data_IF_871274099412
#
_entry.id   IF_871274099412
#
_cell.length_a   1.000
_cell.length_b   1.000
_cell.length_c   1.000
_cell.angle_alpha   90.00
_cell.angle_beta   90.00
_cell.angle_gamma   90.00
#
_symmetry.space_group_name_H-M   'P 1'
#
loop_
_entity.id
_entity.type
_entity.pdbx_description
1 polymer ?
#
# COMPACT_ATOMS: atom_id res chain seq x y z
N UNK A 1 6.95 -18.97 10.70
CA UNK A 1 8.37 -18.84 10.40
C UNK A 1 8.76 -20.42 10.55
N UNK A 2 8.71 -20.93 11.83
CA UNK A 2 9.10 -22.81 12.69
C UNK A 2 8.86 -23.56 11.59
N UNK A 3 8.08 -23.96 10.42
CA UNK A 3 7.66 -24.49 9.52
C UNK A 3 8.67 -24.37 8.13
N UNK A 4 8.54 -23.09 8.30
CA UNK A 4 9.77 -22.86 7.27
C UNK A 4 11.02 -22.88 7.42
N UNK A 5 11.22 -22.89 8.70
CA UNK A 5 13.18 -23.53 9.13
C UNK A 5 13.15 -25.05 8.94
N UNK A 6 11.83 -25.59 9.25
CA UNK A 6 12.07 -27.12 9.06
C UNK A 6 12.20 -27.83 7.46
N UNK A 7 12.11 -26.83 6.73
CA UNK A 7 12.03 -27.39 5.46
C UNK A 7 13.46 -26.74 4.56
N UNK A 8 14.24 -26.45 5.80
CA UNK A 8 15.96 -25.44 4.84
C UNK A 8 15.71 -24.33 5.44
N UNK A 9 14.48 -23.38 5.62
CA UNK A 9 14.50 -21.52 5.61
C UNK A 9 14.90 -21.02 4.82
N UNK A 10 15.91 -19.87 4.29
CA UNK A 10 15.51 -18.97 3.79
C UNK A 10 16.69 -19.46 2.62
N UNK A 11 17.57 -19.99 2.89
CA UNK A 11 18.60 -19.87 1.93
C UNK A 11 18.38 -20.85 0.53
N UNK A 12 17.65 -22.13 0.77
CA UNK A 12 16.95 -22.48 -0.21
C UNK A 12 15.82 -21.78 -1.22
N UNK A 13 14.91 -20.81 -0.85
CA UNK A 13 14.46 -19.71 -1.43
C UNK A 13 14.98 -18.67 -1.83
N UNK A 14 16.29 -18.66 -1.48
CA UNK A 14 17.13 -17.59 -1.93
C UNK A 14 18.01 -17.92 -3.34
N UNK A 15 18.45 -19.32 -3.37
CA UNK A 15 19.13 -20.19 -4.17
C UNK A 15 17.87 -20.22 -5.56
N UNK A 16 16.23 -20.50 -4.96
CA UNK A 16 15.43 -20.80 -6.01
C UNK A 16 15.05 -19.31 -6.92
N UNK A 17 15.04 -18.57 -5.90
CA UNK A 17 15.00 -17.46 -6.88
C UNK A 17 16.24 -16.94 -7.87
N UNK A 18 17.42 -16.79 -7.58
CA UNK A 18 18.71 -16.79 -7.94
C UNK A 18 18.77 -17.30 -9.24
N UNK A 19 18.37 -18.75 -9.05
CA UNK A 19 18.13 -19.67 -10.57
C UNK A 19 17.42 -19.46 -11.60
N UNK A 20 16.48 -18.44 -11.22
CA UNK A 20 15.13 -18.34 -12.16
C UNK A 20 15.57 -17.05 -12.32
N UNK A 21 16.65 -15.92 -11.92
CA UNK A 21 16.97 -14.53 -12.48
C UNK A 21 16.23 -14.03 -12.01
N UNK A 22 15.69 -13.71 -10.59
CA UNK A 22 14.77 -12.93 -9.71
C UNK A 22 15.48 -12.12 -8.59
N UNK A 23 17.17 -12.65 -8.67
CA UNK A 23 17.57 -12.19 -7.40
C UNK A 23 19.54 -11.43 -8.49
N UNK A 24 19.95 -10.55 -7.94
CA UNK A 24 20.70 -10.25 -8.70
C UNK A 24 22.62 -10.37 -8.01
N UNK A 25 22.88 -11.66 -8.50
CA UNK A 25 23.54 -13.06 -8.03
C UNK A 25 25.03 -12.54 -7.88
N UNK A 26 25.67 -11.70 -8.48
CA UNK A 26 26.58 -10.32 -8.61
C UNK A 26 27.17 -9.18 -7.56
N UNK A 27 25.87 -9.36 -6.76
CA UNK A 27 25.75 -8.18 -5.70
C UNK A 27 26.45 -8.92 -4.47
N UNK A 28 27.42 -7.95 -3.85
CA UNK A 28 28.54 -8.17 -2.67
C UNK A 28 27.63 -8.06 -1.27
N UNK A 29 27.83 -9.05 -0.38
CA UNK A 29 27.40 -9.47 1.28
C UNK A 29 28.07 -9.23 1.74
N UNK A 30 27.14 -8.67 3.06
CA UNK A 30 28.63 -8.54 4.46
C UNK A 30 29.89 -9.68 4.42
N UNK A 31 29.71 -10.73 4.08
CA UNK A 31 30.12 -12.28 4.27
C UNK A 31 31.90 -11.84 3.54
N UNK A 32 31.31 -11.31 2.31
CA UNK A 32 33.02 -10.65 1.73
C UNK A 32 32.39 -11.42 0.33
N UNK A 33 31.53 -12.29 0.12
CA UNK A 33 31.80 -12.86 -1.08
C UNK A 33 29.88 -12.01 -1.81
N UNK A 34 29.76 -13.00 -3.16
CA UNK A 34 28.66 -12.66 -3.86
C UNK A 34 27.56 -13.08 -3.29
N UNK A 35 26.06 -13.12 -3.72
CA UNK A 35 24.78 -13.54 -3.46
C UNK A 35 25.30 -15.05 -3.99
N UNK A 36 25.71 -15.13 -5.03
CA UNK A 36 26.03 -16.16 -6.26
C UNK A 36 27.41 -17.47 -4.97
N UNK A 37 27.99 -16.28 -4.70
CA UNK A 37 29.50 -17.41 -3.91
C UNK A 37 28.62 -17.93 -2.73
N UNK A 38 27.66 -16.80 -1.81
CA UNK A 38 27.14 -17.98 -0.63
C UNK A 38 26.39 -19.16 -1.18
N UNK A 39 25.22 -18.79 -2.42
CA UNK A 39 24.54 -20.16 -2.15
C UNK A 39 24.58 -20.86 -2.91
N UNK A 40 26.16 -21.09 -3.67
CA UNK A 40 26.55 -22.37 -4.66
C UNK A 40 26.39 -23.46 -4.08
N UNK A 41 26.54 -23.74 -3.06
CA UNK A 41 26.25 -24.64 -2.21
C UNK A 41 24.98 -24.96 -1.22
N UNK A 42 24.17 -24.35 -1.48
CA UNK A 42 23.01 -24.18 -0.66
C UNK A 42 21.90 -25.61 -1.66
N UNK A 43 21.70 -26.75 -0.61
CA UNK A 43 21.03 -27.83 -1.05
C UNK A 43 19.77 -26.85 -1.80
N UNK A 44 18.96 -27.40 -2.72
CA UNK A 44 17.44 -26.91 -3.13
C UNK A 44 16.44 -27.75 -1.86
N UNK A 45 15.44 -27.24 -1.50
CA UNK A 45 14.07 -27.27 -1.05
C UNK A 45 13.94 -29.27 -1.78
N UNK A 46 13.55 -29.64 -0.54
CA UNK A 46 12.67 -31.33 -0.89
C UNK A 46 11.60 -31.48 -2.13
N UNK A 47 11.43 -32.05 -2.92
CA UNK A 47 10.31 -32.20 -3.48
C UNK A 47 9.55 -32.87 -2.63
N UNK A 48 9.15 -33.44 -1.56
CA UNK A 48 8.15 -33.05 -0.99
C UNK A 48 7.58 -32.49 -0.09
N UNK A 49 8.30 -31.52 0.40
CA UNK A 49 7.68 -30.30 1.28
C UNK A 49 6.46 -29.58 0.57
N UNK A 50 5.84 -28.95 1.36
CA UNK A 50 4.29 -27.91 1.22
C UNK A 50 4.71 -26.66 1.52
N UNK A 51 5.57 -26.39 2.08
CA UNK A 51 5.55 -24.93 2.90
C UNK A 51 5.74 -23.55 1.80
N UNK A 52 6.81 -23.97 0.38
CA UNK A 52 7.43 -23.17 -0.25
C UNK A 52 6.92 -23.50 -1.84
N UNK A 53 6.60 -23.27 -2.37
CA UNK A 53 5.87 -23.35 -3.46
C UNK A 53 7.04 -23.57 -4.94
N UNK A 54 6.64 -24.38 -5.95
CA UNK A 54 7.77 -24.05 -6.84
C UNK A 54 6.97 -22.46 -7.57
N UNK A 55 7.88 -22.01 -8.46
CA UNK A 55 7.89 -20.83 -9.02
C UNK A 55 6.77 -21.24 -9.99
N UNK A 56 7.35 -22.26 -10.76
CA UNK A 56 6.30 -22.50 -11.95
C UNK A 56 4.57 -22.99 -11.06
N UNK A 57 4.73 -23.29 -10.05
CA UNK A 57 3.16 -23.24 -9.25
C UNK A 57 3.22 -21.97 -8.08
N UNK A 58 2.69 -20.87 -8.12
CA UNK A 58 2.69 -20.08 -7.25
C UNK A 58 1.42 -20.22 -6.50
N UNK A 59 1.08 -19.72 -5.56
CA UNK A 59 0.14 -19.31 -4.55
C UNK A 59 -0.56 -18.48 -5.44
N UNK A 60 0.23 -17.08 -5.71
CA UNK A 60 -0.16 -15.79 -6.54
C UNK A 60 0.74 -16.08 -7.98
N UNK A 61 0.31 -15.80 -8.81
CA UNK A 61 1.24 -14.76 -9.83
C UNK A 61 1.85 -13.47 -9.93
N UNK A 62 0.87 -13.14 -8.68
CA UNK A 62 1.53 -11.55 -8.67
C UNK A 62 1.28 -11.25 -7.15
N UNK A 63 2.24 -9.97 -7.30
CA UNK A 63 2.09 -9.54 -5.50
C UNK A 63 1.09 -8.76 -4.98
N UNK A 64 0.91 -8.86 -3.63
CA UNK A 64 0.04 -8.01 -2.97
C UNK A 64 0.20 -6.42 -3.07
N UNK A 65 1.26 -6.03 -3.31
CA UNK A 65 1.60 -4.94 -3.59
C UNK A 65 1.59 -4.23 -4.64
N UNK A 66 0.89 -3.23 -5.26
CA UNK A 66 0.72 -2.29 -6.48
C UNK A 66 1.12 -1.73 -6.58
N UNK A 67 0.95 -0.82 -7.43
CA UNK A 67 1.83 0.73 -7.63
C UNK A 67 1.02 1.00 -8.43
N UNK A 68 0.02 2.24 -8.14
CA UNK A 68 -1.35 2.79 -8.84
C UNK A 68 -0.75 4.39 -9.13
N UNK A 69 -1.31 4.66 -10.37
CA UNK A 69 -1.12 5.58 -10.86
C UNK A 69 -2.52 6.52 -11.16
N UNK A 70 -2.53 7.86 -11.74
CA UNK A 70 -3.60 8.45 -11.61
C UNK A 70 -3.75 10.13 -11.54
N UNK A 71 -4.97 10.48 -11.85
CA UNK A 71 -4.95 11.70 -11.34
C UNK A 71 -4.74 12.34 -9.87
N UNK A 72 -4.78 11.68 -8.75
CA UNK A 72 -4.69 11.59 -8.01
C UNK A 72 -3.48 11.23 -6.74
N UNK A 73 -2.85 10.67 -7.98
CA UNK A 73 -1.19 9.96 -7.89
C UNK A 73 -0.61 10.03 -8.86
N UNK A 74 0.10 10.87 -9.31
CA UNK A 74 0.24 11.13 -10.42
C UNK A 74 2.03 10.83 -10.43
N UNK A 75 2.80 10.42 -9.49
CA UNK A 75 4.43 10.20 -9.27
C UNK A 75 4.00 8.82 -8.46
N UNK A 76 2.80 8.25 -8.37
CA UNK A 76 2.67 6.92 -7.62
C UNK A 76 2.40 7.01 -6.42
N UNK A 77 1.38 5.46 -5.91
CA UNK A 77 1.03 5.23 -4.77
C UNK A 77 1.25 4.04 -4.17
N UNK A 78 1.28 3.15 -3.28
CA UNK A 78 1.42 1.76 -2.83
C UNK A 78 -0.07 1.35 -2.28
N UNK A 79 -0.53 0.31 -3.01
CA UNK A 79 -1.73 -0.11 -2.56
C UNK A 79 -1.61 -1.73 -2.50
N UNK A 80 -1.89 -2.09 -0.82
CA UNK A 80 -1.76 -3.35 -0.38
C UNK A 80 -3.24 -4.13 -0.88
N UNK A 81 -2.78 -4.91 -1.84
CA UNK A 81 -4.61 -5.28 -2.00
C UNK A 81 -4.37 -7.02 -2.23
N UNK A 82 -4.81 -7.98 -1.39
CA UNK A 82 -4.74 -9.27 -1.40
C UNK A 82 -5.68 -9.91 -2.27
N UNK A 83 -6.65 -8.96 -2.99
CA UNK A 83 -7.73 -10.22 -3.56
C UNK A 83 -9.28 -10.39 -2.75
N UNK A 84 -8.60 -10.29 -1.60
CA UNK A 84 -10.34 -11.27 -0.40
C UNK A 84 -11.34 -9.54 -0.13
N UNK A 85 -10.62 -8.55 -0.67
CA UNK A 85 -11.79 -7.05 -0.94
C UNK A 85 -11.78 -6.89 -1.70
N UNK A 86 -12.15 -7.50 -3.09
CA UNK A 86 -12.09 -7.11 -4.43
C UNK A 86 -10.89 -6.57 -4.77
N UNK A 87 -11.07 -6.05 -6.59
CA UNK A 87 -10.11 -5.53 -7.23
C UNK A 87 -10.12 -4.26 -7.25
N UNK A 88 -11.35 -3.29 -7.64
CA UNK A 88 -11.97 -2.16 -7.55
C UNK A 88 -12.90 -1.99 -6.19
N UNK A 89 -12.31 -0.54 -5.66
CA UNK A 89 -13.26 -0.14 -5.13
C UNK A 89 -13.72 1.47 -5.19
N UNK A 90 -15.27 1.93 -5.18
CA UNK A 90 -15.33 3.01 -5.90
C UNK A 90 -16.38 4.19 -4.61
N UNK A 91 -16.05 5.12 -4.05
CA UNK A 91 -16.52 5.66 -2.32
C UNK A 91 -16.58 7.25 -2.86
N UNK A 92 -16.85 7.58 -1.91
CA UNK A 92 -17.42 8.86 -1.53
C UNK A 92 -15.90 9.67 -0.20
N UNK A 93 -15.26 10.53 -0.77
CA UNK A 93 -14.06 10.56 0.13
C UNK A 93 -15.15 11.44 1.87
N UNK A 94 -13.93 10.88 2.76
CA UNK A 94 -14.29 11.44 3.96
C UNK A 94 -12.65 11.95 4.06
N UNK A 95 -12.47 13.41 4.16
CA UNK A 95 -11.41 13.85 4.51
C UNK A 95 -11.26 14.64 5.56
N UNK A 96 -9.92 14.06 5.67
CA UNK A 96 -9.37 14.45 7.41
C UNK A 96 -7.83 15.16 7.05
N UNK A 97 -7.43 15.87 7.77
CA UNK A 97 -5.73 17.06 7.80
C UNK A 97 -5.18 16.18 9.09
N UNK A 98 -5.29 15.46 9.73
CA UNK A 98 -4.12 14.45 10.52
C UNK A 98 -5.12 12.71 10.79
N UNK A 99 -4.08 12.44 11.08
CA UNK A 99 -4.71 10.94 12.03
C UNK A 99 -5.20 11.06 12.40
N UNK A 100 -5.26 12.37 13.61
CA UNK A 100 -6.26 12.14 15.32
C UNK A 100 -7.39 12.40 14.60
N UNK A 101 -7.65 13.19 13.64
CA UNK A 101 -8.92 13.68 13.26
C UNK A 101 -9.91 12.41 12.93
N UNK A 102 -9.46 11.83 11.61
CA UNK A 102 -9.73 10.60 11.09
C UNK A 102 -10.03 9.67 12.13
N UNK A 103 -9.36 9.69 13.11
CA UNK A 103 -9.54 8.42 13.85
C UNK A 103 -10.61 8.81 15.27
N UNK A 104 -11.04 10.24 15.58
CA UNK A 104 -11.94 10.85 16.04
C UNK A 104 -13.09 10.42 15.12
N UNK A 105 -12.91 10.69 14.13
CA UNK A 105 -14.71 10.48 13.09
C UNK A 105 -14.85 9.40 13.44
N UNK A 106 -14.12 8.31 12.89
CA UNK A 106 -14.24 6.90 13.48
C UNK A 106 -14.80 6.44 14.60
N UNK A 107 -14.40 6.82 15.64
CA UNK A 107 -14.87 6.28 17.16
C UNK A 107 -16.06 7.48 17.40
N UNK A 108 -16.75 8.19 16.39
CA UNK A 108 -17.67 8.66 16.33
C UNK A 108 -18.89 8.27 15.51
N UNK A 109 -18.45 6.87 14.94
CA UNK A 109 -19.28 6.28 13.58
C UNK A 109 -19.67 7.31 12.90
N UNK A 110 -18.72 8.53 12.35
CA UNK A 110 -19.28 9.32 11.14
C UNK A 110 -18.57 8.93 9.68
N UNK A 111 -18.14 7.24 9.60
CA UNK A 111 -17.51 6.99 8.71
C UNK A 111 -18.69 5.57 8.31
N UNK A 112 -19.73 5.68 7.03
CA UNK A 112 -19.96 4.54 7.09
C UNK A 112 -19.36 3.36 5.90
N UNK A 113 -20.67 2.71 5.28
CA UNK A 113 -20.00 1.63 4.13
C UNK A 113 -19.86 2.73 2.65
N UNK A 114 -19.29 2.60 2.00
CA UNK A 114 -19.15 3.15 0.85
C UNK A 114 -18.23 4.54 1.11
N UNK A 115 -17.67 4.86 2.10
CA UNK A 115 -16.90 5.86 1.95
C UNK A 115 -15.51 5.86 1.70
N UNK A 116 -14.65 6.50 1.44
CA UNK A 116 -13.30 6.28 1.26
C UNK A 116 -12.34 7.23 2.73
N UNK A 117 -12.15 6.90 3.35
CA UNK A 117 -11.54 7.94 4.05
C UNK A 117 -10.35 8.37 3.76
N UNK A 118 -9.82 9.46 3.48
CA UNK A 118 -8.89 10.66 3.10
C UNK A 118 -7.82 11.08 4.16
N UNK A 119 -6.65 10.67 4.93
CA UNK A 119 -6.18 11.52 5.76
C UNK A 119 -5.01 11.92 4.73
N UNK A 120 -4.58 13.42 5.09
CA UNK A 120 -3.54 13.55 4.81
C UNK A 120 -2.42 14.50 5.46
N UNK A 121 -1.56 15.29 5.15
CA UNK A 121 -0.30 15.65 5.66
C UNK A 121 0.18 14.63 6.43
N UNK A 122 0.42 13.40 6.61
CA UNK A 122 1.08 12.91 7.18
C UNK A 122 2.52 11.52 5.90
N UNK A 123 2.38 12.83 5.22
CA UNK A 123 3.82 12.24 4.20
C UNK A 123 5.00 12.11 4.72
N UNK A 124 5.73 12.32 3.86
CA UNK A 124 7.24 12.82 4.53
C UNK A 124 7.68 14.14 5.02
N UNK A 125 6.86 15.13 4.40
CA UNK A 125 7.16 16.24 5.19
C UNK A 125 6.34 17.07 5.46
N UNK A 126 4.89 16.78 5.23
CA UNK A 126 3.79 17.00 6.29
C UNK A 126 3.52 16.45 7.69
N UNK A 127 4.25 15.27 7.91
CA UNK A 127 3.84 14.16 9.09
C UNK A 127 5.45 13.72 9.57
N UNK A 128 6.19 14.42 10.34
CA UNK A 128 7.64 14.19 10.53
C UNK A 128 7.16 12.82 11.18
N UNK A 129 8.02 11.38 10.63
CA UNK A 129 8.55 10.29 10.59
C UNK A 129 7.40 9.50 10.16
N UNK A 130 6.11 9.70 9.22
CA UNK A 130 5.59 8.78 8.13
C UNK A 130 5.04 7.87 9.15
N UNK A 131 3.88 8.39 9.90
CA UNK A 131 3.27 7.56 10.61
C UNK A 131 2.71 6.42 10.12
N UNK A 132 2.43 5.04 10.87
CA UNK A 132 1.56 4.00 10.05
C UNK A 132 0.07 4.16 10.66
N UNK A 133 -0.78 4.33 10.05
CA UNK A 133 -2.01 3.98 10.00
C UNK A 133 -2.67 3.23 10.87
N UNK A 134 -2.64 2.46 12.09
CA UNK A 134 -2.63 1.65 12.61
C UNK A 134 -3.83 1.51 13.51
N UNK A 135 -4.12 2.53 14.14
CA UNK A 135 -5.32 3.08 15.21
C UNK A 135 -6.09 3.18 14.10
N UNK A 136 -6.26 3.97 12.85
CA UNK A 136 -7.67 4.52 12.04
C UNK A 136 -8.10 3.17 11.45
N UNK A 137 -6.96 2.15 10.53
CA UNK A 137 -7.43 1.11 10.06
C UNK A 137 -7.83 0.18 10.86
N UNK A 138 -7.69 -0.31 12.13
CA UNK A 138 -7.68 -1.10 13.09
C UNK A 138 -9.75 -0.60 14.20
N UNK A 139 -9.77 0.58 14.24
CA UNK A 139 -11.08 1.29 14.63
C UNK A 139 -11.92 0.85 13.78
N UNK A 140 -11.40 1.06 12.13
CA UNK A 140 -12.35 0.52 10.79
C UNK A 140 -12.78 -0.83 10.93
N UNK A 141 -11.68 -1.54 11.08
CA UNK A 141 -12.20 -3.52 11.19
C UNK A 141 -12.82 -3.98 12.42
N UNK A 142 -12.75 -2.94 13.74
CA UNK A 142 -13.25 -3.21 14.73
C UNK A 142 -14.92 -3.03 14.39
N UNK A 143 -15.49 -1.94 14.15
CA UNK A 143 -16.44 -1.66 13.22
C UNK A 143 -17.12 -2.43 12.54
N UNK A 144 -16.73 -3.48 11.69
CA UNK A 144 -16.90 -4.43 10.64
C UNK A 144 -17.09 -3.86 9.49
N UNK A 145 -16.27 -2.58 9.06
CA UNK A 145 -16.50 -1.81 7.27
C UNK A 145 -15.01 -2.00 7.68
N UNK A 146 -14.33 -2.76 7.77
CA UNK A 146 -13.05 -3.59 6.78
C UNK A 146 -12.52 -3.64 5.47
N UNK A 147 -14.24 -4.13 4.95
CA UNK A 147 -13.87 -5.06 3.26
C UNK A 147 -14.98 -3.71 2.53
N UNK A 148 -15.87 -2.83 3.17
CA UNK A 148 -16.86 -1.90 2.93
C UNK A 148 -16.20 -0.18 2.88
N UNK A 149 -15.12 -0.29 3.51
CA UNK A 149 -14.64 1.34 3.06
C UNK A 149 -12.78 1.08 2.80
N UNK A 150 -12.61 2.03 1.98
CA UNK A 150 -11.32 2.25 1.31
C UNK A 150 -10.24 3.46 1.96
N UNK A 151 -9.68 3.48 2.56
CA UNK A 151 -8.44 4.35 3.16
C UNK A 151 -7.05 4.92 2.56
N UNK A 152 -7.17 5.96 2.28
CA UNK A 152 -6.40 6.67 1.50
C UNK A 152 -5.35 7.33 2.31
N UNK A 153 -3.50 7.93 1.65
CA UNK A 153 -3.30 8.42 2.63
C UNK A 153 -1.50 8.77 2.12
N UNK A 154 -1.31 9.51 1.89
CA UNK A 154 0.09 10.40 1.59
C UNK A 154 1.15 9.75 2.71
N UNK A 155 0.39 9.54 3.85
CA UNK A 155 1.36 8.60 4.37
C UNK A 155 1.25 7.23 4.50
N UNK A 156 1.96 6.15 5.60
CA UNK A 156 2.08 4.85 5.34
C UNK A 156 0.75 4.11 5.80
N UNK A 157 0.72 2.67 5.82
CA UNK A 157 0.15 1.51 5.86
C UNK A 157 1.43 0.31 6.30
N UNK A 158 0.71 0.07 7.69
CA UNK A 158 1.62 -1.42 8.16
C UNK A 158 1.05 -2.17 7.50
N UNK A 159 2.08 -2.88 7.03
CA UNK A 159 2.03 -4.76 6.82
C UNK A 159 1.07 -6.00 6.75
N UNK A 160 0.69 -5.20 8.42
CA UNK A 160 -0.71 -5.76 9.10
C UNK A 160 -2.11 -5.24 8.92
N UNK A 161 -1.97 -4.37 7.87
CA UNK A 161 -3.35 -3.81 7.44
C UNK A 161 -4.59 -4.32 6.69
N UNK A 162 -5.39 -4.42 6.99
CA UNK A 162 -6.29 -5.40 5.69
C UNK A 162 -7.56 -4.29 5.41
N UNK A 163 -8.26 -4.56 4.19
CA UNK A 163 -8.99 -3.59 3.88
C UNK A 163 -8.13 -3.13 2.09
N UNK A 164 -9.13 -2.05 1.82
CA UNK A 164 -8.49 -1.21 0.32
C UNK A 164 -8.15 0.38 1.12
N UNK A 165 -6.65 -0.24 0.87
CA UNK A 165 -5.54 1.04 1.52
C UNK A 165 -4.64 0.92 0.65
N UNK A 166 -4.46 2.46 0.24
CA UNK A 166 -3.57 3.30 -0.37
C UNK A 166 -2.50 3.99 0.06
N UNK A 167 -1.26 3.56 0.35
CA UNK A 167 -0.68 4.66 0.97
C UNK A 167 0.38 5.22 -0.12
N UNK A 168 1.72 6.29 0.70
CA UNK A 168 2.31 6.58 0.02
C UNK A 168 1.85 7.40 -1.34
N UNK A 169 0.50 8.23 -1.13
CA UNK A 169 0.55 8.71 -1.86
C UNK A 169 1.13 9.65 -2.89
N UNK A 170 1.64 10.05 -3.69
CA UNK A 170 2.73 10.83 -4.35
C UNK A 170 2.08 11.95 -5.55
N UNK A 171 2.46 13.50 -5.82
CA UNK A 171 2.78 14.24 -3.98
C UNK A 171 2.14 14.28 -3.23
N UNK A 172 2.73 14.51 -1.67
CA UNK A 172 1.54 14.31 -0.95
C UNK A 172 1.26 16.05 -0.53
N UNK A 173 0.21 16.11 0.36
CA UNK A 173 -0.70 17.34 0.34
C UNK A 173 -0.07 18.84 0.83
N UNK A 174 0.97 18.44 1.49
CA UNK A 174 1.84 19.13 2.36
C UNK A 174 3.08 19.80 0.89
N UNK A 175 3.37 19.38 -0.20
CA UNK A 175 4.28 20.11 -1.02
C UNK A 175 3.12 20.16 -2.41
N UNK A 176 1.64 20.37 -1.80
CA UNK A 176 0.70 20.64 -3.12
C UNK A 176 0.32 19.85 -3.92
N UNK A 177 0.04 18.09 -3.65
CA UNK A 177 0.02 17.22 -4.23
C UNK A 177 -1.69 17.27 -4.46
N UNK A 178 -1.91 16.05 -5.56
CA UNK A 178 -3.68 16.21 -5.49
C UNK A 178 -4.46 15.31 -4.59
N UNK A 179 -3.96 14.79 -3.29
CA UNK A 179 -4.89 14.58 -2.22
C UNK A 179 -4.64 15.52 -1.25
N UNK A 180 -4.28 16.92 -1.53
CA UNK A 180 -4.14 18.08 -0.75
C UNK A 180 -5.52 18.74 -1.32
N UNK A 181 -6.23 18.67 -2.42
CA UNK A 181 -7.32 18.93 -3.25
C UNK A 181 -8.49 18.21 -3.06
N UNK A 182 -8.91 17.45 -2.27
CA UNK A 182 -9.49 16.63 -2.39
C UNK A 182 -10.61 17.11 -1.23
N UNK A 183 -12.28 17.26 -1.69
CA UNK A 183 -13.03 17.48 -0.89
C UNK A 183 -14.24 15.98 -0.50
N UNK A 184 -14.53 16.56 0.66
CA UNK A 184 -15.54 16.06 1.16
C UNK A 184 -16.77 15.84 0.34
N UNK A 185 -17.26 14.63 -0.28
CA UNK A 185 -17.89 13.85 -1.52
C UNK A 185 -17.51 13.91 -2.68
N UNK A 186 -16.28 14.21 -2.94
CA UNK A 186 -15.74 14.11 -3.76
C UNK A 186 -15.88 12.24 -3.96
N UNK A 187 -16.05 11.83 -5.34
CA UNK A 187 -16.11 10.40 -5.68
C UNK A 187 -14.96 9.58 -6.25
N UNK A 188 -13.76 8.67 -5.30
CA UNK A 188 -12.65 8.08 -5.92
C UNK A 188 -12.95 7.20 -6.03
N UNK A 189 -11.86 6.75 -7.11
CA UNK A 189 -11.76 5.13 -7.53
C UNK A 189 -10.40 4.76 -7.36
N UNK A 190 -10.36 3.72 -6.97
CA UNK A 190 -9.06 2.70 -6.81
C UNK A 190 -9.33 1.25 -7.91
N UNK A 191 -8.46 1.43 -8.44
CA UNK A 191 -8.60 0.11 -9.50
C UNK A 191 -7.80 -1.10 -9.75
N UNK A 192 -7.57 -1.88 -9.04
CA UNK A 192 -6.24 -2.54 -8.91
C UNK A 192 -5.72 -3.72 -10.28
N UNK A 193 -7.02 -3.51 -11.01
CA UNK A 193 -6.82 -4.58 -12.54
C UNK A 193 -5.92 -3.08 -13.66
N UNK A 194 -6.30 -2.30 -13.30
CA UNK A 194 -5.78 -1.43 -14.22
C UNK A 194 -4.34 -0.32 -13.67
N UNK A 195 -4.34 -0.53 -12.19
CA UNK A 195 -3.08 -0.23 -11.30
C UNK A 195 -3.62 1.66 -11.22
N UNK A 196 -4.94 1.93 -11.11
CA UNK A 196 -4.62 3.00 -11.20
C UNK A 196 -5.80 3.61 -9.80
N UNK A 197 -5.53 4.76 -9.82
CA UNK A 197 -6.58 5.41 -8.29
C UNK A 197 -6.70 7.11 -9.35
N UNK A 198 -8.02 7.11 -9.15
CA UNK A 198 -8.58 8.43 -9.58
C UNK A 198 -10.01 9.28 -8.43
N UNK A 199 -9.49 10.57 -8.91
CA UNK A 199 -10.89 11.35 -8.49
C UNK A 199 -11.63 11.72 -9.51
N UNK A 200 -13.30 11.41 -9.50
CA UNK A 200 -14.02 11.51 -10.54
C UNK A 200 -14.40 13.04 -10.64
N UNK A 201 -13.16 13.79 -11.58
CA UNK A 201 -13.82 15.06 -11.52
C UNK A 201 -13.25 16.01 -12.57
N UNK A 202 -13.64 16.66 -13.11
CA UNK A 202 -12.91 17.08 -14.93
C UNK A 202 -11.05 17.89 -14.68
N UNK A 203 -10.39 17.32 -15.58
CA UNK A 203 -8.97 17.86 -15.33
C UNK A 203 -8.76 19.70 -15.47
N UNK A 204 -9.88 20.40 -16.18
CA UNK A 204 -10.16 21.69 -15.44
C UNK A 204 -10.49 21.98 -13.63
N UNK A 205 -11.06 21.43 -13.51
CA UNK A 205 -11.67 21.56 -11.65
C UNK A 205 -10.35 21.12 -10.61
N UNK A 206 -9.94 20.12 -11.43
CA UNK A 206 -8.70 19.50 -10.72
C UNK A 206 -7.51 20.60 -10.47
N UNK A 207 -7.18 21.25 -12.39
CA UNK A 207 -6.26 22.27 -12.18
C UNK A 207 -6.67 23.66 -11.46
N UNK A 208 -7.88 23.80 -11.45
CA UNK A 208 -8.53 25.21 -10.73
C UNK A 208 -8.35 25.13 -9.29
N UNK A 209 -8.41 23.62 -8.62
CA UNK A 209 -8.49 23.74 -7.80
C UNK A 209 -6.58 23.59 -6.87
N UNK A 210 -6.09 23.09 -7.85
CA UNK A 210 -4.74 22.68 -7.86
C UNK A 210 -3.83 24.57 -7.48
N UNK A 211 -4.36 25.49 -8.67
CA UNK A 211 -3.92 26.72 -8.50
C UNK A 211 -4.29 27.41 -7.64
N UNK A 212 -5.20 26.96 -6.69
CA UNK A 212 -5.84 27.98 -5.48
C UNK A 212 -5.37 27.44 -4.18
N UNK A 213 -5.23 26.21 -4.51
CA UNK A 213 -4.48 25.60 -2.65
C UNK A 213 -3.77 26.00 -2.22
N UNK A 214 -3.58 26.01 -1.30
CA UNK A 214 -2.03 26.67 -0.51
C UNK A 214 -2.17 25.63 0.62
N UNK A 215 -1.16 24.57 0.71
CA UNK A 215 -0.99 23.33 1.51
C UNK A 215 -1.20 24.20 3.44
N UNK A 216 -1.82 23.88 3.88
CA UNK A 216 -1.58 23.91 5.18
C UNK A 216 0.37 23.87 5.95
N UNK A 217 0.91 24.22 6.54
CA UNK A 217 1.95 24.46 6.98
C UNK A 217 2.45 24.29 8.44
N UNK A 218 1.08 24.72 9.61
CA UNK A 218 1.42 24.83 10.50
C UNK A 218 1.28 23.11 11.33
#
# INVERSE_FOLDING_TARGET
>A
MSSLNEVGGIQPLMKMLLDADLLHGDCLTVSGKTISENLSEVDPYLDNQTIIRDISNPIKSSSHLRILYGNLAPEGAVAKITGNEGLKFTGTAKVFDSEEDGNEAIQNNLISEGDVVVIRYEGPKGGPGMREMLKPTSAIMGQGLGDKVAFITDGRFSGGTHGFVVGHISPEAYVGGPIGVIKNGDKITIDAETNSISIDISDEELQKRLDNFKPNKE
#
